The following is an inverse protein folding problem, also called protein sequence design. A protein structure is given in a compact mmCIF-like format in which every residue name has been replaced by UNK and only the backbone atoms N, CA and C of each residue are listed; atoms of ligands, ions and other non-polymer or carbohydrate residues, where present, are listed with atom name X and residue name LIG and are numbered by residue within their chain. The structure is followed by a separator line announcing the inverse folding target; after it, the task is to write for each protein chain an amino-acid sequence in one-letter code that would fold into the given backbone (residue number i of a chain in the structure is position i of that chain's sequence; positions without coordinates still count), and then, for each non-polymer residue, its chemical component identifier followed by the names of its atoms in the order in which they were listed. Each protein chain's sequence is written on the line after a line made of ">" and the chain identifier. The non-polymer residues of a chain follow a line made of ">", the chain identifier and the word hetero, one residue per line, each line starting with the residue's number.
data_IF_289239511769
#
_entry.id   IF_289239511769
#
_cell.length_a   1.000
_cell.length_b   1.000
_cell.length_c   1.000
_cell.angle_alpha   90.00
_cell.angle_beta   90.00
_cell.angle_gamma   90.00
#
_symmetry.space_group_name_H-M   'P 1'
#
loop_
_entity.id
_entity.type
_entity.pdbx_description
1 polymer ?
#
# COMPACT_ATOMS: atom_id res chain seq x y z
N UNK A 1 -34.22 19.76 8.16
CA UNK A 1 -33.39 20.78 7.72
C UNK A 1 -32.89 21.11 6.47
N UNK A 2 -33.02 22.16 6.10
CA UNK A 2 -33.12 22.51 4.51
C UNK A 2 -31.81 23.16 4.14
N UNK A 3 -30.94 22.30 3.43
CA UNK A 3 -29.99 23.11 2.84
C UNK A 3 -30.92 24.03 1.33
N UNK A 4 -30.20 25.08 1.39
CA UNK A 4 -30.86 26.67 0.76
C UNK A 4 -30.96 26.12 -0.97
N UNK A 5 -31.86 25.75 -1.37
CA UNK A 5 -32.07 25.34 -3.25
C UNK A 5 -32.53 24.16 -3.62
N UNK A 6 -32.77 23.15 -2.85
CA UNK A 6 -33.18 21.62 -3.22
C UNK A 6 -33.79 21.00 -2.26
N UNK A 7 -35.77 21.50 -2.48
CA UNK A 7 -36.17 20.38 -1.99
C UNK A 7 -36.52 19.16 -2.15
N UNK A 8 -35.69 18.23 -1.55
CA UNK A 8 -35.90 16.97 -1.60
C UNK A 8 -36.97 16.37 -0.58
N UNK A 9 -37.55 15.06 -1.12
CA UNK A 9 -38.08 14.22 -0.61
C UNK A 9 -38.06 13.81 1.14
N UNK A 10 -37.87 12.93 1.50
CA UNK A 10 -37.07 12.02 2.58
C UNK A 10 -36.90 11.35 2.25
N UNK A 11 -37.61 10.53 1.28
CA UNK A 11 -36.73 9.13 0.55
C UNK A 11 -36.40 8.96 -0.28
N UNK A 12 -36.09 10.39 -1.48
CA UNK A 12 -35.30 10.71 -2.48
C UNK A 12 -33.55 11.31 -1.35
N UNK A 13 -33.66 11.69 -0.21
CA UNK A 13 -32.53 12.45 0.75
C UNK A 13 -32.10 10.92 0.85
N UNK A 14 -32.53 10.20 1.62
CA UNK A 14 -32.31 8.83 2.15
C UNK A 14 -31.59 7.82 1.04
N UNK A 15 -32.33 7.94 -0.08
CA UNK A 15 -31.31 7.62 -1.60
C UNK A 15 -30.02 7.99 -1.80
N UNK A 16 -30.14 9.07 -2.13
CA UNK A 16 -28.94 9.61 -2.11
C UNK A 16 -27.85 9.35 -0.60
N UNK A 17 -28.05 9.89 0.68
CA UNK A 17 -27.47 9.23 1.75
C UNK A 17 -26.57 8.33 1.09
N UNK A 18 -28.01 6.79 1.17
CA UNK A 18 -27.37 5.50 0.21
C UNK A 18 -26.28 5.65 -0.22
N UNK A 19 -26.37 6.04 -1.53
CA UNK A 19 -25.49 5.86 -2.17
C UNK A 19 -24.26 6.35 -1.90
N UNK A 20 -23.99 7.53 -1.33
CA UNK A 20 -23.13 8.45 -0.68
C UNK A 20 -21.87 7.52 0.00
N UNK A 21 -22.73 7.06 0.87
CA UNK A 21 -21.93 5.69 1.94
C UNK A 21 -21.56 3.92 1.35
N UNK A 22 -22.10 4.04 0.12
CA UNK A 22 -21.88 3.12 -0.54
C UNK A 22 -20.71 3.39 -1.79
N UNK A 23 -20.78 4.24 -2.09
CA UNK A 23 -19.42 4.67 -2.79
C UNK A 23 -18.25 4.72 -2.25
N UNK A 24 -18.57 5.42 -0.95
CA UNK A 24 -17.19 5.55 -0.17
C UNK A 24 -17.22 4.48 0.68
N UNK A 25 -17.75 3.18 0.66
CA UNK A 25 -17.32 2.00 1.35
C UNK A 25 -16.37 1.05 0.14
N UNK A 26 -16.83 1.50 -1.56
CA UNK A 26 -16.25 0.97 -2.74
C UNK A 26 -14.91 1.27 -2.61
N UNK A 27 -14.73 2.69 -2.11
CA UNK A 27 -13.17 3.45 -2.01
C UNK A 27 -12.28 2.70 -1.13
N UNK A 28 -12.87 2.18 -0.21
CA UNK A 28 -12.35 1.51 0.97
C UNK A 28 -11.30 0.39 0.20
N UNK A 29 -11.47 -0.10 -1.11
CA UNK A 29 -10.43 -1.13 -1.33
C UNK A 29 -9.41 -1.10 -1.47
N UNK A 30 -7.96 -1.62 0.34
CA UNK A 30 -7.01 -1.54 -0.11
C UNK A 30 -6.86 -2.89 -0.84
N UNK A 31 -5.87 -2.56 -1.79
CA UNK A 31 -5.21 -3.86 -2.68
C UNK A 31 -4.23 -4.41 -1.52
N UNK A 32 -4.02 -5.36 -1.78
CA UNK A 32 -3.03 -5.99 -1.20
C UNK A 32 -1.47 -6.83 -1.97
N UNK A 33 -1.00 -5.42 -2.35
CA UNK A 33 0.17 -6.23 -3.65
C UNK A 33 1.26 -6.85 -3.27
N UNK A 34 1.91 -7.65 -3.62
CA UNK A 34 3.24 -8.16 -3.60
C UNK A 34 4.32 -7.60 -4.16
N UNK A 35 5.19 -7.02 -3.15
CA UNK A 35 6.38 -6.43 -3.70
C UNK A 35 7.12 -7.22 -3.79
N UNK A 36 8.63 -6.57 -4.65
CA UNK A 36 9.89 -7.43 -5.05
C UNK A 36 10.71 -6.73 -4.21
N UNK A 37 11.04 -6.58 -3.46
CA UNK A 37 11.99 -5.54 -2.68
C UNK A 37 13.16 -6.33 -2.58
N UNK A 38 14.32 -5.33 -3.12
CA UNK A 38 15.74 -5.29 -3.80
C UNK A 38 16.64 -5.36 -2.30
N UNK A 39 17.30 -6.48 -1.90
CA UNK A 39 18.21 -6.20 -0.52
C UNK A 39 19.56 -5.53 -0.63
N UNK A 40 19.12 -3.97 -0.25
CA UNK A 40 20.63 -3.25 0.33
C UNK A 40 20.20 -2.29 -1.05
N UNK A 41 19.07 -2.35 -1.57
CA UNK A 41 18.72 -1.48 -3.00
C UNK A 41 19.92 -1.00 -3.89
N UNK A 42 20.17 -0.30 -4.30
CA UNK A 42 21.18 0.05 -5.74
C UNK A 42 22.42 -0.28 -4.99
N UNK A 43 23.17 -1.20 -3.64
CA UNK A 43 23.90 -1.77 -3.23
C UNK A 43 23.80 -3.36 -3.34
N UNK A 44 22.47 -3.86 -3.51
CA UNK A 44 22.18 -5.15 -3.65
C UNK A 44 22.69 -5.96 -2.52
N UNK A 45 23.36 -7.66 -2.13
CA UNK A 45 23.74 -8.16 -1.48
C UNK A 45 25.24 -8.38 -1.59
N UNK A 46 26.02 -7.48 -0.41
CA UNK A 46 27.68 -7.66 -0.25
C UNK A 46 28.37 -7.64 1.02
N UNK A 47 29.28 -8.13 1.14
CA UNK A 47 30.16 -7.65 2.34
C UNK A 47 31.07 -6.37 2.23
N UNK A 48 30.69 -5.56 1.55
CA UNK A 48 31.46 -4.12 1.59
C UNK A 48 30.98 -3.10 2.41
N UNK A 49 30.68 -3.50 3.62
CA UNK A 49 30.10 -2.78 5.05
C UNK A 49 28.81 -1.98 4.62
N UNK A 50 27.96 -2.88 4.28
CA UNK A 50 26.63 -2.30 3.67
C UNK A 50 26.08 -2.59 5.08
N UNK A 51 25.25 -1.55 5.71
CA UNK A 51 24.32 -1.56 6.85
C UNK A 51 22.75 -2.18 6.77
N UNK A 52 22.78 -3.62 6.51
CA UNK A 52 21.56 -4.15 6.54
C UNK A 52 20.59 -4.24 7.44
N UNK A 53 21.06 -3.84 8.55
CA UNK A 53 19.77 -3.55 9.90
C UNK A 53 19.48 -2.28 9.62
N UNK A 54 20.23 -1.33 9.57
CA UNK A 54 19.46 -0.12 8.98
C UNK A 54 18.61 -0.04 7.88
N UNK A 55 19.26 -0.66 7.04
CA UNK A 55 18.28 -0.56 5.74
C UNK A 55 16.60 -1.78 5.79
N UNK A 56 16.98 -2.93 6.88
CA UNK A 56 15.83 -3.69 7.09
C UNK A 56 14.35 -2.52 7.71
N UNK A 57 14.99 -1.73 8.86
CA UNK A 57 14.36 -0.31 9.59
C UNK A 57 14.00 0.18 8.88
N UNK A 58 14.38 0.77 7.64
CA UNK A 58 13.93 1.22 6.67
C UNK A 58 12.74 0.96 5.96
N UNK A 59 12.26 -0.30 5.48
CA UNK A 59 11.66 -1.02 5.00
C UNK A 59 10.72 -1.18 5.65
N UNK A 60 9.18 -1.47 4.71
CA UNK A 60 7.69 -2.18 5.31
C UNK A 60 7.50 -3.23 4.23
N UNK A 61 7.71 -4.28 5.31
CA UNK A 61 7.37 -5.29 4.78
C UNK A 61 6.15 -6.56 5.11
N UNK A 62 5.35 -6.81 4.04
CA UNK A 62 4.00 -7.23 4.28
C UNK A 62 4.03 -8.49 3.69
N UNK A 63 3.20 -9.32 4.22
CA UNK A 63 2.80 -10.65 3.88
C UNK A 63 2.84 -11.03 2.30
N UNK A 64 3.74 -11.48 1.62
CA UNK A 64 3.41 -11.93 0.10
C UNK A 64 4.90 -11.07 -0.75
N UNK A 65 5.44 -10.19 0.11
CA UNK A 65 6.22 -9.38 -0.43
C UNK A 65 7.69 -10.61 -1.06
N UNK A 66 8.23 -10.26 -1.81
CA UNK A 66 9.32 -11.68 -2.14
C UNK A 66 10.96 -10.50 -1.38
N UNK A 67 12.00 -10.91 -0.99
CA UNK A 67 13.28 -10.10 -0.71
C UNK A 67 14.13 -11.05 -2.29
N UNK A 68 14.53 -9.82 -2.71
CA UNK A 68 15.49 -10.63 -4.12
C UNK A 68 16.84 -9.75 -3.64
N UNK A 69 17.74 -11.12 -3.29
CA UNK A 69 18.84 -10.63 -3.03
C UNK A 69 19.94 -10.77 -4.43
N UNK A 70 20.48 -9.88 -4.91
CA UNK A 70 21.19 -9.56 -6.05
C UNK A 70 22.15 -9.23 -5.66
N UNK A 71 23.60 -10.44 -6.59
CA UNK A 71 24.76 -10.38 -5.77
C UNK A 71 25.79 -11.54 -6.71
N UNK A 72 26.80 -11.14 -7.12
CA UNK A 72 27.76 -11.66 -7.75
C UNK A 72 27.95 -13.08 -7.00
N UNK A 73 27.02 -14.12 -7.62
CA UNK A 73 26.96 -16.17 -7.22
C UNK A 73 28.39 -16.18 -7.38
N UNK A 74 29.90 -15.83 -7.45
CA UNK A 74 31.00 -16.11 -7.11
C UNK A 74 31.28 -15.80 -5.71
N UNK A 75 30.83 -14.84 -5.31
CA UNK A 75 31.29 -14.68 -3.83
C UNK A 75 29.92 -14.70 -2.60
N UNK A 76 28.79 -14.94 -3.61
CA UNK A 76 27.61 -15.37 -2.10
C UNK A 76 26.54 -16.55 -2.72
N UNK A 77 25.94 -16.72 -1.92
CA UNK A 77 24.83 -17.99 -2.38
C UNK A 77 23.36 -17.73 -2.08
#
# INVERSE_FOLDING_TARGET
>A
MAINGISMGTKSLTFFLALVTFTYLLSRSSSVEAHDIIVGDDSGWTLNGFNYTAWAHSQKFAVGDNLVFKYDSALHD
#
